data_IF_842041351551
#
_entry.id   IF_842041351551
#
_cell.length_a   1.000
_cell.length_b   1.000
_cell.length_c   1.000
_cell.angle_alpha   90.00
_cell.angle_beta   90.00
_cell.angle_gamma   90.00
#
_symmetry.space_group_name_H-M   'P 1'
#
loop_
_entity.id
_entity.type
_entity.pdbx_description
1 polymer ?
#
# COMPACT_ATOMS: atom_id res chain seq x y z
N UNK A 1 -15.59 -71.32 -53.55
CA UNK A 1 -16.62 -69.84 -53.11
C UNK A 1 -15.57 -68.75 -52.75
N UNK A 2 -15.53 -67.79 -53.01
CA UNK A 2 -15.08 -66.57 -52.50
C UNK A 2 -15.78 -65.64 -51.46
N UNK A 3 -15.41 -65.47 -50.50
CA UNK A 3 -16.17 -64.88 -49.34
C UNK A 3 -15.23 -63.62 -49.53
N UNK A 4 -15.71 -62.31 -49.84
CA UNK A 4 -14.51 -61.14 -50.07
C UNK A 4 -14.14 -60.58 -48.27
N UNK A 5 -13.36 -59.73 -47.73
CA UNK A 5 -13.42 -59.40 -46.73
C UNK A 5 -14.01 -57.78 -46.60
N UNK A 6 -14.33 -57.34 -45.28
CA UNK A 6 -15.02 -56.18 -44.72
C UNK A 6 -13.76 -55.52 -44.15
N UNK A 7 -13.08 -54.62 -45.02
CA UNK A 7 -11.95 -53.67 -44.42
C UNK A 7 -12.85 -52.22 -43.97
N UNK A 8 -13.12 -52.09 -42.31
CA UNK A 8 -13.60 -51.02 -41.69
C UNK A 8 -12.36 -49.73 -41.67
N UNK A 9 -12.70 -48.71 -42.22
CA UNK A 9 -11.82 -47.68 -42.66
C UNK A 9 -12.07 -46.81 -41.34
N UNK A 10 -11.27 -46.72 -40.50
CA UNK A 10 -11.18 -45.94 -39.17
C UNK A 10 -10.73 -44.72 -39.44
N UNK A 11 -11.47 -43.54 -39.37
CA UNK A 11 -10.94 -42.12 -39.93
C UNK A 11 -10.81 -41.23 -38.58
N UNK A 12 -8.68 -41.39 -38.49
CA UNK A 12 -8.42 -40.21 -37.52
C UNK A 12 -9.02 -38.95 -37.40
N UNK A 13 -9.83 -38.75 -35.99
CA UNK A 13 -10.23 -37.36 -35.94
C UNK A 13 -9.37 -36.38 -35.34
N UNK A 14 -7.78 -36.60 -35.57
CA UNK A 14 -6.96 -35.63 -34.48
C UNK A 14 -6.25 -34.64 -35.90
N UNK A 15 -7.11 -33.46 -36.07
CA UNK A 15 -6.72 -32.57 -37.08
C UNK A 15 -5.51 -32.23 -35.90
N UNK A 16 -4.58 -31.70 -37.04
CA UNK A 16 -3.47 -30.82 -36.89
C UNK A 16 -3.99 -29.36 -36.12
N UNK A 17 -3.86 -28.58 -35.10
CA UNK A 17 -4.17 -27.14 -34.27
C UNK A 17 -2.77 -26.36 -35.73
N UNK A 18 -4.38 -26.00 -36.57
CA UNK A 18 -3.32 -23.85 -37.22
C UNK A 18 -2.74 -23.11 -36.56
N UNK A 19 -1.84 -22.89 -36.73
CA UNK A 19 -0.74 -22.01 -35.76
C UNK A 19 -1.56 -20.92 -35.30
N UNK A 20 -2.47 -20.31 -36.09
CA UNK A 20 -3.55 -19.25 -35.85
C UNK A 20 -4.21 -19.73 -34.30
N UNK A 21 -4.57 -20.91 -34.19
CA UNK A 21 -5.53 -20.97 -33.18
C UNK A 21 -4.16 -21.11 -32.10
N UNK A 22 -3.16 -21.21 -31.99
CA UNK A 22 -2.53 -21.28 -30.98
C UNK A 22 -1.89 -20.07 -30.63
N UNK A 23 -1.71 -18.86 -31.38
CA UNK A 23 -1.41 -17.59 -31.15
C UNK A 23 -2.62 -17.02 -30.57
N UNK A 24 -3.98 -17.19 -30.91
CA UNK A 24 -4.97 -16.87 -30.01
C UNK A 24 -5.55 -17.49 -28.46
N UNK A 25 -4.94 -18.96 -28.63
CA UNK A 25 -4.69 -19.57 -26.72
C UNK A 25 -3.91 -18.67 -26.17
N UNK A 26 -2.48 -18.10 -26.86
CA UNK A 26 -1.49 -17.50 -25.94
C UNK A 26 -2.17 -16.41 -25.87
N UNK A 27 -2.75 -15.13 -26.55
CA UNK A 27 -3.54 -13.63 -26.43
C UNK A 27 -4.28 -14.00 -25.19
N UNK A 28 -5.08 -15.34 -25.29
CA UNK A 28 -6.54 -15.43 -24.05
C UNK A 28 -5.58 -15.59 -22.43
N UNK A 29 -4.57 -16.74 -23.03
CA UNK A 29 -3.36 -16.93 -21.47
C UNK A 29 -3.23 -15.83 -21.07
N UNK A 30 -2.48 -14.82 -21.68
CA UNK A 30 -2.42 -13.05 -21.34
C UNK A 30 -2.74 -12.55 -21.28
N UNK A 31 -4.03 -12.44 -21.31
CA UNK A 31 -5.20 -11.70 -20.86
C UNK A 31 -5.89 -12.25 -19.97
N UNK A 32 -5.80 -13.78 -19.36
CA UNK A 32 -6.20 -14.57 -18.04
C UNK A 32 -5.01 -14.25 -16.89
N UNK A 33 -3.80 -14.55 -17.03
CA UNK A 33 -2.89 -14.23 -16.65
C UNK A 33 -2.57 -12.76 -15.95
N UNK A 34 -2.98 -11.77 -16.91
CA UNK A 34 -3.06 -10.12 -16.43
C UNK A 34 -4.24 -9.87 -15.37
N UNK A 35 -5.50 -10.40 -16.06
CA UNK A 35 -6.42 -10.13 -15.19
C UNK A 35 -6.78 -11.00 -14.06
N UNK A 36 -5.64 -12.10 -13.14
CA UNK A 36 -5.05 -12.42 -12.65
C UNK A 36 -4.76 -12.01 -11.30
N UNK A 37 -3.35 -11.51 -12.02
CA UNK A 37 -2.59 -10.50 -11.22
C UNK A 37 -3.17 -9.09 -10.91
N UNK A 38 -4.25 -8.12 -11.83
CA UNK A 38 -5.22 -7.28 -11.45
C UNK A 38 -5.85 -7.74 -9.40
N UNK A 39 -6.28 -9.34 -10.07
CA UNK A 39 -7.15 -9.24 -8.92
C UNK A 39 -6.69 -9.80 -7.51
N UNK A 40 -5.43 -10.06 -7.40
CA UNK A 40 -4.94 -10.61 -6.60
C UNK A 40 -4.24 -9.14 -5.81
N UNK A 41 -3.62 -7.92 -6.31
CA UNK A 41 -3.02 -6.99 -6.31
C UNK A 41 -4.54 -6.15 -5.12
N UNK A 42 -5.56 -5.80 -5.79
CA UNK A 42 -6.59 -4.90 -5.24
C UNK A 42 -7.21 -6.21 -4.10
N UNK A 43 -7.40 -7.04 -4.01
CA UNK A 43 -7.50 -8.03 -2.58
C UNK A 43 -6.80 -8.28 -1.53
N UNK A 44 -5.23 -8.18 -1.75
CA UNK A 44 -4.34 -7.75 -0.89
C UNK A 44 -4.35 -6.40 -0.31
N UNK A 45 -4.73 -5.23 -1.37
CA UNK A 45 -4.92 -3.69 -0.48
C UNK A 45 -5.87 -3.72 0.31
N UNK A 46 -6.90 -4.09 0.20
CA UNK A 46 -8.02 -4.13 0.60
C UNK A 46 -7.88 -4.64 2.05
N UNK A 47 -7.59 -6.12 2.43
CA UNK A 47 -7.01 -7.06 3.26
C UNK A 47 -6.12 -6.08 4.19
N UNK A 48 -5.04 -5.56 3.65
CA UNK A 48 -4.40 -4.61 5.03
C UNK A 48 -5.28 -3.61 5.68
N UNK A 49 -6.20 -2.81 4.77
CA UNK A 49 -6.69 -1.96 5.60
C UNK A 49 -7.94 -2.30 6.34
N UNK A 50 -8.64 -3.52 6.15
CA UNK A 50 -9.47 -3.88 7.17
C UNK A 50 -8.82 -4.44 7.85
N UNK A 51 -7.92 -4.92 7.75
CA UNK A 51 -7.11 -5.33 9.55
C UNK A 51 -6.58 -3.71 10.30
N UNK A 52 -6.21 -2.76 9.98
CA UNK A 52 -5.72 -2.00 10.74
C UNK A 52 -7.66 -1.32 10.88
N UNK A 53 -8.91 -1.27 11.13
CA UNK A 53 -9.95 -1.36 11.62
C UNK A 53 -10.31 -2.28 12.39
N UNK A 54 -9.86 -3.27 12.47
CA UNK A 54 -10.30 -4.63 12.87
C UNK A 54 -9.19 -4.42 14.56
N UNK A 55 -8.67 -3.41 14.27
CA UNK A 55 -7.08 -3.41 15.57
C UNK A 55 -7.58 -1.76 16.10
N UNK A 56 -8.39 -1.23 15.73
CA UNK A 56 -8.95 0.36 16.29
C UNK A 56 -8.22 1.50 15.65
N UNK A 57 -7.19 0.96 13.87
CA UNK A 57 -6.57 1.81 13.45
C UNK A 57 -7.39 2.51 12.24
N UNK A 58 -7.46 4.19 12.25
CA UNK A 58 -7.95 4.45 10.67
C UNK A 58 -7.35 3.77 9.76
N UNK A 59 -7.87 4.01 8.37
CA UNK A 59 -7.22 3.49 7.09
C UNK A 59 -6.32 4.16 6.27
N UNK A 60 -5.88 5.45 6.93
CA UNK A 60 -4.79 6.29 6.15
C UNK A 60 -3.62 6.10 6.93
N UNK A 61 -3.25 5.20 7.90
CA UNK A 61 -1.93 4.88 8.22
C UNK A 61 -0.99 4.27 7.65
N UNK A 62 -1.65 3.70 6.09
CA UNK A 62 -0.93 2.96 5.25
C UNK A 62 -1.21 3.80 4.11
N UNK A 63 -0.33 3.65 3.15
CA UNK A 63 -0.21 4.28 1.69
C UNK A 63 -1.17 3.57 0.91
N UNK A 64 -1.80 3.99 0.06
CA UNK A 64 -2.39 2.91 -1.08
C UNK A 64 -1.34 2.17 -1.94
N UNK A 65 -0.12 2.20 -1.72
CA UNK A 65 0.73 0.98 -2.41
C UNK A 65 0.97 -0.12 -1.33
N UNK A 66 0.38 -0.15 -0.53
CA UNK A 66 0.48 -1.76 0.29
C UNK A 66 -0.33 -2.49 -0.85
N UNK A 67 0.66 -3.62 -0.96
CA UNK A 67 0.72 -4.88 -2.02
C UNK A 67 -0.03 -5.59 -1.60
N UNK A 68 1.08 -6.25 -0.66
CA UNK A 68 1.01 -7.57 0.11
C UNK A 68 0.85 -7.44 1.43
N UNK A 69 0.20 -7.96 3.06
CA UNK A 69 -0.13 -8.35 4.48
C UNK A 69 -0.05 -9.63 4.70
N UNK A 70 0.89 -9.69 5.98
CA UNK A 70 1.01 -11.16 6.39
C UNK A 70 0.81 -10.58 8.10
N UNK A 71 0.23 -11.26 8.85
CA UNK A 71 -0.65 -11.17 10.02
C UNK A 71 0.15 -12.07 10.35
N UNK A 72 1.14 -13.01 11.54
CA UNK A 72 1.05 -13.96 12.37
C UNK A 72 -0.11 -13.87 13.69
N UNK A 73 -0.11 -15.05 14.22
CA UNK A 73 -0.86 -15.33 15.26
C UNK A 73 -0.36 -14.57 16.54
N UNK A 74 0.97 -14.79 16.37
CA UNK A 74 1.86 -13.64 17.82
C UNK A 74 1.92 -11.99 17.70
N UNK A 75 0.65 -11.52 16.47
CA UNK A 75 0.32 -10.43 16.68
C UNK A 75 1.82 -9.86 15.60
N UNK A 76 2.54 -10.56 15.50
CA UNK A 76 3.49 -9.83 14.34
C UNK A 76 3.44 -9.80 12.87
N UNK A 77 3.51 -8.38 12.15
CA UNK A 77 3.06 -8.29 10.88
C UNK A 77 3.82 -7.90 10.25
N UNK A 78 3.91 -8.18 8.87
CA UNK A 78 4.48 -7.71 7.51
C UNK A 78 4.18 -6.86 6.52
N UNK A 79 4.26 -5.94 6.13
CA UNK A 79 3.62 -4.99 5.01
C UNK A 79 4.50 -4.88 3.96
N UNK A 80 4.12 -5.47 2.29
CA UNK A 80 5.01 -5.34 1.39
C UNK A 80 4.54 -4.16 0.34
N UNK A 81 5.22 -2.81 0.01
CA UNK A 81 4.47 -2.14 -0.62
C UNK A 81 4.87 -2.84 -2.01
N UNK A 82 4.50 -1.86 -3.51
CA UNK A 82 5.15 -2.06 -4.77
C UNK A 82 6.25 -1.55 -4.98
N UNK A 83 6.93 -0.14 -4.02
CA UNK A 83 8.08 0.31 -4.11
C UNK A 83 7.96 0.84 -2.67
N UNK A 84 9.09 1.69 -2.26
CA UNK A 84 9.53 2.81 -1.04
C UNK A 84 9.11 4.09 -1.73
N UNK A 85 8.30 4.58 -0.92
CA UNK A 85 7.80 5.87 -1.34
C UNK A 85 7.66 7.21 -0.16
N UNK A 86 7.61 7.97 -0.17
CA UNK A 86 7.47 9.51 0.35
C UNK A 86 6.00 9.99 0.85
N UNK A 87 5.20 9.80 1.66
CA UNK A 87 4.01 10.82 1.80
C UNK A 87 3.90 11.77 2.87
N UNK A 88 3.74 13.01 1.57
CA UNK A 88 3.80 14.18 2.94
C UNK A 88 2.45 14.69 3.68
N UNK A 89 2.69 14.73 4.70
CA UNK A 89 1.73 14.75 6.00
C UNK A 89 2.33 16.37 6.14
N UNK A 90 2.22 16.98 7.47
CA UNK A 90 2.27 17.94 8.10
C UNK A 90 4.12 17.66 7.84
N UNK A 91 4.69 16.51 8.00
CA UNK A 91 5.77 16.28 7.95
C UNK A 91 6.14 15.18 6.66
N UNK A 92 7.64 15.67 5.91
CA UNK A 92 7.78 14.25 5.02
C UNK A 92 8.45 12.77 5.69
N UNK A 93 7.68 11.63 5.11
CA UNK A 93 7.21 10.48 6.07
C UNK A 93 8.19 9.35 4.93
N UNK A 94 8.51 8.86 5.35
CA UNK A 94 9.32 7.64 4.28
C UNK A 94 8.78 6.33 4.78
N UNK A 95 8.42 5.55 3.81
CA UNK A 95 7.84 4.23 3.79
C UNK A 95 8.95 3.13 3.17
N UNK A 96 9.10 2.28 3.60
CA UNK A 96 10.32 1.63 3.13
C UNK A 96 9.54 0.60 1.94
N UNK A 97 10.06 -0.35 1.05
CA UNK A 97 9.50 -1.29 0.44
C UNK A 97 8.68 -2.65 1.28
N UNK A 98 9.43 -3.13 2.52
CA UNK A 98 8.75 -3.78 3.76
C UNK A 98 9.03 -3.14 4.82
N UNK A 99 7.86 -2.94 5.46
CA UNK A 99 7.17 -2.45 6.95
C UNK A 99 7.16 -3.81 7.75
N UNK A 100 7.61 -4.14 9.09
CA UNK A 100 7.33 -5.14 10.16
C UNK A 100 7.21 -4.24 11.47
N UNK A 101 6.36 -4.97 12.35
CA UNK A 101 6.00 -4.74 13.52
C UNK A 101 5.38 -6.01 14.33
N UNK A 102 4.46 -4.96 15.50
CA UNK A 102 3.59 -5.99 16.36
C UNK A 102 2.33 -4.97 16.30
N UNK A 103 1.58 -5.33 15.84
CA UNK A 103 0.05 -4.81 16.20
C UNK A 103 -0.82 -5.90 17.42
N UNK A 104 -1.59 -4.65 18.16
CA UNK A 104 -2.16 -5.12 18.91
C UNK A 104 -3.61 -4.18 18.73
N UNK A 105 -4.70 -4.59 19.80
CA UNK A 105 -5.60 -3.51 19.75
C UNK A 105 -5.03 -2.04 20.36
N UNK A 106 -5.47 -1.46 19.03
CA UNK A 106 -5.10 0.10 19.23
C UNK A 106 -3.53 0.18 20.00
N UNK A 107 -2.53 -0.65 19.47
CA UNK A 107 -1.47 -0.42 19.29
C UNK A 107 -0.48 -1.16 18.38
N UNK A 108 0.73 -0.49 17.73
CA UNK A 108 1.68 -0.81 16.98
C UNK A 108 2.67 -1.01 17.27
N UNK A 109 3.83 -2.09 17.60
CA UNK A 109 5.09 -2.05 18.60
C UNK A 109 5.92 -2.16 17.60
N UNK A 110 7.61 -1.67 17.83
CA UNK A 110 8.30 -2.31 17.19
C UNK A 110 8.46 -2.24 15.58
N UNK A 111 7.96 -1.02 15.21
CA UNK A 111 7.97 -1.04 13.74
C UNK A 111 9.06 -0.73 13.19
N UNK A 112 9.05 -0.99 11.76
CA UNK A 112 10.24 -1.00 11.13
C UNK A 112 10.15 -0.32 9.60
N UNK A 113 10.79 0.32 9.11
CA UNK A 113 10.65 0.59 8.12
C UNK A 113 9.96 1.71 7.71
N UNK A 114 9.45 2.59 8.93
CA UNK A 114 9.00 3.54 8.64
C UNK A 114 10.12 4.69 9.18
N UNK A 115 9.60 6.02 8.80
CA UNK A 115 11.21 7.00 9.20
C UNK A 115 10.28 8.55 8.76
N UNK A 116 10.64 9.47 10.10
CA UNK A 116 9.87 10.82 9.55
C UNK A 116 10.98 11.90 9.79
N UNK A 117 10.80 12.78 8.72
CA UNK A 117 11.54 13.86 8.16
C UNK A 117 11.53 14.79 9.34
N UNK A 118 12.87 14.95 9.88
CA UNK A 118 12.68 16.60 11.11
C UNK A 118 13.63 17.44 11.17
N UNK A 119 13.57 18.54 11.02
CA UNK A 119 15.16 19.47 11.12
C UNK A 119 16.08 18.71 10.43
N UNK A 120 15.83 18.32 8.77
CA UNK A 120 16.82 17.91 7.70
C UNK A 120 17.35 16.10 7.85
N UNK A 121 17.00 15.43 9.74
CA UNK A 121 17.06 14.73 10.06
C UNK A 121 16.56 13.73 10.21
N UNK A 122 16.29 12.21 9.76
CA UNK A 122 15.42 11.04 9.77
C UNK A 122 15.00 10.25 10.71
N UNK A 123 14.47 10.29 11.56
CA UNK A 123 13.82 9.70 12.78
C UNK A 123 12.80 8.63 12.44
N UNK A 124 13.52 7.09 13.16
CA UNK A 124 12.10 6.10 12.76
C UNK A 124 11.17 6.36 13.96
N UNK A 125 10.11 5.61 12.97
CA UNK A 125 8.87 5.26 14.23
C UNK A 125 8.89 4.11 14.97
N UNK A 126 8.54 4.22 15.90
CA UNK A 126 9.24 3.08 16.56
C UNK A 126 7.92 2.21 17.06
N UNK A 127 6.62 3.11 17.64
CA UNK A 127 5.47 2.91 18.01
C UNK A 127 4.59 3.53 17.43
N UNK A 128 2.94 3.26 17.61
CA UNK A 128 1.79 3.98 17.58
C UNK A 128 1.03 3.58 18.37
N UNK A 129 -0.22 4.67 18.50
CA UNK A 129 -0.90 4.29 19.73
C UNK A 129 -2.19 5.11 19.58
N UNK A 130 -3.05 3.99 18.97
CA UNK A 130 -4.73 4.57 18.88
C UNK A 130 -5.65 4.99 20.22
N UNK A 131 -6.09 6.08 20.73
CA UNK A 131 -6.92 6.19 21.71
C UNK A 131 -8.19 6.53 21.12
N UNK A 132 -9.12 5.48 21.38
CA UNK A 132 -10.46 5.41 21.06
C UNK A 132 -11.36 6.64 21.58
N UNK A 133 -11.43 6.60 22.86
CA UNK A 133 -11.89 8.29 23.93
C UNK A 133 -11.56 9.39 23.76
N UNK A 134 -10.73 9.74 23.33
CA UNK A 134 -9.92 10.95 22.86
C UNK A 134 -9.65 11.11 21.56
N UNK A 135 -10.13 10.30 20.44
CA UNK A 135 -9.81 10.24 19.10
C UNK A 135 -8.70 11.03 18.78
N UNK A 136 -7.61 10.37 19.63
CA UNK A 136 -6.15 10.77 19.27
C UNK A 136 -5.33 9.74 18.42
N UNK A 137 -4.19 10.34 17.96
CA UNK A 137 -2.90 8.78 17.48
C UNK A 137 -2.01 9.67 18.29
N UNK A 138 -1.17 8.52 19.24
CA UNK A 138 0.09 9.08 20.00
C UNK A 138 1.19 8.57 18.94
N UNK A 139 1.95 9.00 18.20
CA UNK A 139 3.67 8.45 17.11
C UNK A 139 4.72 8.66 17.90
N UNK A 140 5.29 7.63 18.21
CA UNK A 140 6.52 7.65 18.82
C UNK A 140 7.95 7.66 17.70
N UNK A 141 8.61 8.78 17.54
CA UNK A 141 9.29 9.30 16.95
C UNK A 141 11.03 9.47 17.21
N UNK A 142 11.17 8.22 16.94
CA UNK A 142 12.67 8.16 18.17
C UNK A 142 12.52 7.95 19.44
N UNK A 143 12.94 9.06 20.20
CA UNK A 143 13.14 9.49 21.44
C UNK A 143 11.74 10.67 21.95
N UNK A 144 11.36 11.25 20.31
CA UNK A 144 10.07 12.15 20.78
C UNK A 144 8.68 11.30 20.61
N UNK A 145 7.62 11.76 21.24
CA UNK A 145 6.04 11.11 20.85
C UNK A 145 5.39 12.72 21.18
N UNK A 146 4.61 12.22 20.04
CA UNK A 146 4.09 13.03 19.31
C UNK A 146 2.34 12.88 19.04
N UNK A 147 1.36 13.94 19.34
CA UNK A 147 -0.14 13.09 19.21
C UNK A 147 -0.74 14.09 18.53
N UNK A 148 -1.55 13.11 17.07
CA UNK A 148 -2.07 13.47 16.16
C UNK A 148 -3.97 13.07 16.42
N UNK A 149 -4.71 14.04 15.80
CA UNK A 149 -6.36 13.82 15.45
C UNK A 149 -6.45 12.87 14.64
N UNK A 150 -7.34 11.95 14.64
CA UNK A 150 -7.94 10.58 13.87
C UNK A 150 -7.77 11.59 12.42
N UNK A 151 -8.84 12.72 12.53
CA UNK A 151 -9.29 12.93 11.27
C UNK A 151 -7.94 13.57 10.48
N UNK A 152 -6.56 13.43 10.63
CA UNK A 152 -5.38 13.39 10.12
C UNK A 152 -5.26 12.22 9.13
N UNK A 153 -5.72 11.41 9.41
CA UNK A 153 -5.50 9.93 9.21
C UNK A 153 -6.60 9.19 8.23
N UNK A 154 -7.80 9.96 8.72
CA UNK A 154 -9.19 9.62 7.87
C UNK A 154 -8.80 9.05 6.29
N UNK A 155 -8.39 10.03 5.09
CA UNK A 155 -7.82 9.97 4.04
C UNK A 155 -6.70 8.82 3.91
N UNK A 156 -6.83 8.13 2.79
CA UNK A 156 -5.43 7.09 2.56
C UNK A 156 -4.66 8.66 1.63
N UNK A 157 -2.88 8.29 1.86
CA UNK A 157 -2.34 9.35 1.37
C UNK A 157 -1.94 8.55 0.30
N UNK A 158 -1.43 9.92 -1.09
CA UNK A 158 -0.62 9.16 -2.36
C UNK A 158 0.66 8.97 -1.78
N UNK A 159 1.18 8.52 -2.53
CA UNK A 159 2.99 7.43 -2.20
C UNK A 159 3.62 7.73 -3.85
N UNK A 160 4.21 8.93 -3.26
CA UNK A 160 5.38 9.40 -4.11
C UNK A 160 6.34 8.75 -4.32
N UNK A 161 7.21 8.64 -5.86
CA UNK A 161 8.06 7.56 -5.81
C UNK A 161 9.68 8.31 -5.56
N UNK A 162 9.51 9.47 -5.46
CA UNK A 162 10.57 10.45 -5.32
C UNK A 162 10.00 11.38 -4.12
N UNK A 163 11.05 11.79 -3.40
CA UNK A 163 11.43 12.67 -2.63
C UNK A 163 11.07 14.15 -3.45
N UNK A 164 9.56 14.79 -2.57
CA UNK A 164 9.38 16.32 -3.09
C UNK A 164 10.47 16.70 -2.80
N UNK A 165 11.24 16.95 -3.76
CA UNK A 165 12.70 17.91 -3.75
C UNK A 165 11.14 19.65 -3.65
N UNK A 166 11.07 20.15 -2.75
CA UNK A 166 10.87 21.57 -2.58
C UNK A 166 11.60 22.10 -4.18
N UNK A 167 10.70 22.55 -5.32
CA UNK A 167 11.76 22.91 -5.71
C UNK A 167 12.37 24.16 -5.33
N UNK A 168 13.61 24.22 -5.57
CA UNK A 168 14.38 25.68 -5.14
C UNK A 168 13.58 26.63 -5.53
N UNK A 169 12.95 27.60 -4.58
CA UNK A 169 12.88 29.06 -4.94
C UNK A 169 13.07 29.28 -6.20
N UNK A 170 11.95 28.46 -6.93
CA UNK A 170 11.90 28.88 -8.43
C UNK A 170 10.58 30.23 -8.38
N UNK A 171 10.54 31.52 -8.42
CA UNK A 171 9.70 32.31 -8.45
C UNK A 171 9.00 32.10 -9.95
N UNK A 172 7.55 31.58 -9.52
CA UNK A 172 6.62 31.93 -10.75
C UNK A 172 5.51 32.29 -9.60
N UNK A 173 5.07 33.62 -9.87
CA UNK A 173 3.85 34.16 -9.19
C UNK A 173 2.83 33.63 -9.80
N UNK A 174 2.07 33.31 -8.67
CA UNK A 174 0.73 33.86 -8.09
C UNK A 174 -0.22 32.74 -7.49
N UNK A 175 -0.45 32.92 -6.15
CA UNK A 175 -1.97 33.04 -5.28
C UNK A 175 -1.54 33.67 -4.17
N UNK A 176 -1.19 35.13 -4.14
CA UNK A 176 -1.11 35.45 -2.41
C UNK A 176 -3.03 35.98 -2.39
N UNK A 177 -3.07 35.41 -1.01
CA UNK A 177 -4.08 35.65 0.03
C UNK A 177 -3.13 36.04 1.24
N UNK A 178 -3.00 36.97 1.96
CA UNK A 178 -2.03 37.56 2.66
C UNK A 178 -2.73 37.02 4.17
N UNK A 179 -1.60 37.27 4.98
CA UNK A 179 -1.60 36.82 6.80
C UNK A 179 -2.52 38.22 7.11
N UNK A 180 -2.85 37.99 8.53
CA UNK A 180 -1.86 38.57 9.54
C UNK A 180 -2.05 37.88 11.08
N UNK A 181 -0.67 37.77 11.08
CA UNK A 181 -0.86 37.47 12.80
C UNK A 181 -1.52 38.47 13.68
N UNK A 182 -1.92 37.94 14.66
CA UNK A 182 -2.20 38.64 16.02
C UNK A 182 -1.93 37.54 17.33
N UNK A 183 -1.25 38.63 18.11
CA UNK A 183 -0.67 38.08 19.11
C UNK A 183 -2.11 38.43 20.21
N UNK A 184 -2.43 37.33 21.14
CA UNK A 184 -2.53 37.39 22.46
C UNK A 184 -1.89 37.23 23.21
N UNK A 185 -1.24 37.43 24.33
CA UNK A 185 -0.60 37.49 25.74
C UNK A 185 -1.88 37.85 26.69
N UNK A 186 -1.80 36.58 27.84
CA UNK A 186 -2.74 37.46 28.94
C UNK A 186 -4.10 37.31 29.07
N UNK A 187 -4.55 36.26 29.82
CA UNK A 187 -4.99 36.10 31.16
C UNK A 187 -4.80 35.10 32.34
#
# INVERSE_FOLDING_TARGET
MRVRPHRVRIRSVYGRPEAKTMAIALRFLSVAAFLFLLTSSAAASSGAKDLLKKFGFPKGLLPNSAKNYSLADDGSFQVRLKHPCYVQFTDLVYYDEIVTGRISYGSLSGIKGIQVKKLFVWFPISSIKADEDSNTIQINVGFLTETFPWKQFKDVPDCLKKLPLKASYRRDADFLSEEPFAAAAEV
#
